data_IF_329657924925
#
_entry.id   IF_329657924925
#
_cell.length_a   1.000
_cell.length_b   1.000
_cell.length_c   1.000
_cell.angle_alpha   90.00
_cell.angle_beta   90.00
_cell.angle_gamma   90.00
#
_symmetry.space_group_name_H-M   'P 1'
#
loop_
_entity.id
_entity.type
_entity.pdbx_description
1 polymer ?
#
# COMPACT_ATOMS: atom_id res chain seq x y z
N UNK A 1 43.24 58.33 15.09
CA UNK A 1 44.18 59.00 13.99
C UNK A 1 43.54 57.24 13.58
N UNK A 2 42.43 57.47 11.94
CA UNK A 2 41.72 56.70 11.56
C UNK A 2 43.43 55.98 10.67
N UNK A 3 43.89 54.75 10.40
CA UNK A 3 44.55 54.32 9.49
C UNK A 3 44.28 52.75 8.91
N UNK A 4 43.82 52.20 8.03
CA UNK A 4 43.31 51.04 7.61
C UNK A 4 44.48 50.40 7.02
N UNK A 5 44.50 49.04 7.31
CA UNK A 5 45.14 48.39 6.57
C UNK A 5 44.58 47.18 5.83
N UNK A 6 44.35 47.32 4.75
CA UNK A 6 43.59 45.95 3.78
C UNK A 6 44.35 44.69 4.45
N UNK A 7 43.69 43.95 4.30
CA UNK A 7 44.31 42.38 3.97
C UNK A 7 43.47 41.47 3.79
N UNK A 8 42.88 41.49 2.49
CA UNK A 8 41.92 40.44 1.45
C UNK A 8 42.34 39.10 1.51
N UNK A 9 41.85 38.26 2.36
CA UNK A 9 42.37 37.07 2.15
C UNK A 9 41.41 36.25 1.32
N UNK A 10 41.52 36.37 0.12
CA UNK A 10 40.89 35.27 -0.73
C UNK A 10 41.22 34.60 -0.37
N UNK A 11 40.24 33.70 0.55
CA UNK A 11 40.22 32.16 0.76
C UNK A 11 39.27 31.17 -0.25
N UNK A 12 40.00 30.73 -1.43
CA UNK A 12 39.67 29.60 -2.05
C UNK A 12 39.18 28.51 -1.79
N UNK A 13 37.66 28.78 -1.99
CA UNK A 13 37.36 27.67 -1.70
C UNK A 13 37.04 25.91 -2.27
N UNK A 14 38.21 25.37 -1.65
CA UNK A 14 38.27 24.09 -2.58
C UNK A 14 36.62 23.52 -1.82
N UNK A 15 35.69 23.52 -2.20
CA UNK A 15 34.25 22.35 -2.10
C UNK A 15 35.10 21.52 -2.97
N UNK A 16 35.79 20.19 -1.95
CA UNK A 16 35.37 19.23 -2.37
C UNK A 16 34.05 18.67 -2.85
N UNK A 17 33.90 18.79 -4.10
CA UNK A 17 32.45 18.39 -4.54
C UNK A 17 33.03 16.78 -4.25
N UNK A 18 32.56 16.24 -3.25
CA UNK A 18 32.52 14.31 -3.20
C UNK A 18 31.39 14.27 -4.49
N UNK A 19 31.81 13.14 -5.63
CA UNK A 19 30.75 12.53 -6.31
C UNK A 19 29.64 12.02 -5.64
N UNK A 20 28.62 12.82 -5.55
CA UNK A 20 27.84 12.85 -4.64
C UNK A 20 27.55 11.62 -5.72
N UNK A 21 26.85 9.82 -4.52
CA UNK A 21 26.98 8.99 -4.74
C UNK A 21 25.43 9.16 -5.75
N UNK A 22 25.65 8.73 -6.94
CA UNK A 22 24.17 8.52 -7.50
C UNK A 22 23.50 6.87 -6.76
N UNK A 23 23.00 7.56 -5.94
CA UNK A 23 22.12 6.75 -4.84
C UNK A 23 20.76 6.94 -6.34
N UNK A 24 21.25 5.28 -7.32
CA UNK A 24 20.20 4.80 -8.15
C UNK A 24 18.94 5.12 -6.94
N UNK A 25 18.12 5.71 -7.85
CA UNK A 25 16.62 5.22 -6.27
C UNK A 25 16.17 3.77 -6.60
N UNK A 26 16.29 2.90 -5.25
CA UNK A 26 15.76 1.87 -5.01
C UNK A 26 14.80 2.07 -6.31
N UNK A 27 14.05 1.26 -7.16
CA UNK A 27 13.06 1.16 -7.26
C UNK A 27 11.70 1.07 -6.74
N UNK A 28 11.20 2.03 -6.79
CA UNK A 28 9.84 2.71 -5.81
C UNK A 28 9.52 1.28 -5.48
N UNK A 29 9.62 0.66 -4.04
CA UNK A 29 8.92 -0.40 -3.82
C UNK A 29 7.47 -0.33 -4.29
N UNK A 30 7.39 -0.79 -5.62
CA UNK A 30 5.28 -0.95 -6.10
C UNK A 30 4.77 -1.80 -5.17
N UNK A 31 3.71 -1.20 -4.21
CA UNK A 31 3.07 -2.56 -3.31
C UNK A 31 2.60 -3.45 -3.88
N UNK A 32 2.21 -4.19 -3.03
CA UNK A 32 2.06 -5.65 -3.84
C UNK A 32 1.20 -5.77 -4.74
N UNK A 33 1.92 -6.87 -5.91
CA UNK A 33 0.91 -6.71 -7.34
C UNK A 33 -0.08 -7.18 -6.77
N UNK A 34 -1.17 -6.87 -7.89
CA UNK A 34 -2.51 -7.12 -7.48
C UNK A 34 -2.67 -8.68 -7.58
N UNK A 35 -2.93 -9.33 -6.32
CA UNK A 35 -2.95 -10.63 -6.58
C UNK A 35 -4.21 -11.30 -6.90
N UNK A 36 -4.43 -12.59 -7.87
CA UNK A 36 -5.11 -13.34 -8.30
C UNK A 36 -5.44 -14.80 -7.07
N UNK A 37 -6.87 -13.99 -6.78
CA UNK A 37 -7.65 -15.33 -5.48
C UNK A 37 -7.32 -16.84 -5.57
N UNK A 38 -6.62 -17.35 -5.43
CA UNK A 38 -6.46 -18.71 -5.30
C UNK A 38 -7.27 -19.56 -4.18
N UNK A 39 -7.82 -20.74 -4.67
CA UNK A 39 -8.42 -21.09 -3.14
C UNK A 39 -8.99 -20.83 -1.96
N UNK A 40 -9.76 -19.55 -2.86
CA UNK A 40 -10.98 -19.13 -1.89
C UNK A 40 -11.87 -20.12 -0.77
N UNK A 41 -12.39 -19.95 0.30
CA UNK A 41 -13.19 -20.87 1.31
C UNK A 41 -14.20 -20.07 1.15
N UNK A 42 -15.57 -21.27 1.50
CA UNK A 42 -16.48 -20.59 2.38
C UNK A 42 -17.28 -19.35 1.74
N UNK A 43 -17.61 -19.82 0.45
CA UNK A 43 -18.61 -18.99 -0.40
C UNK A 43 -20.06 -18.33 -0.17
N UNK A 44 -20.75 -16.75 0.14
CA UNK A 44 -22.16 -16.51 0.64
C UNK A 44 -21.96 -15.61 0.06
N UNK A 45 -23.21 -15.93 -0.88
CA UNK A 45 -24.19 -15.08 -1.72
C UNK A 45 -25.10 -13.98 -0.42
N UNK A 46 -24.54 -12.28 -1.44
CA UNK A 46 -25.65 -12.06 -0.86
C UNK A 46 -27.15 -12.11 -0.87
N UNK A 47 -27.48 -11.33 0.34
CA UNK A 47 -29.66 -11.71 -0.43
C UNK A 47 -30.36 -11.15 -1.86
N UNK A 48 -29.60 -10.00 -2.16
CA UNK A 48 -29.89 -9.49 -3.41
C UNK A 48 -28.95 -9.84 -4.52
N UNK A 49 -28.18 -11.00 -4.49
CA UNK A 49 -27.46 -11.57 -5.51
C UNK A 49 -26.41 -10.81 -5.92
N UNK A 50 -26.02 -9.92 -5.66
CA UNK A 50 -25.16 -8.87 -5.96
C UNK A 50 -23.91 -9.05 -5.99
N UNK A 51 -23.58 -9.67 -4.90
CA UNK A 51 -21.97 -10.01 -4.44
C UNK A 51 -21.92 -10.99 -3.58
N UNK A 52 -20.53 -11.89 -3.59
CA UNK A 52 -19.73 -12.87 -2.99
C UNK A 52 -18.93 -12.33 -1.85
N UNK A 53 -19.30 -12.64 -0.23
CA UNK A 53 -18.12 -13.11 0.03
C UNK A 53 -18.02 -14.21 0.75
N UNK A 54 -16.24 -14.51 0.78
CA UNK A 54 -15.43 -15.42 0.63
C UNK A 54 -14.30 -15.17 1.73
N UNK A 55 -13.81 -16.19 2.17
CA UNK A 55 -12.05 -16.29 3.40
C UNK A 55 -11.08 -16.54 2.26
N UNK A 56 -10.48 -16.10 2.43
CA UNK A 56 -9.01 -15.96 2.12
C UNK A 56 -8.21 -15.23 2.57
N UNK A 57 -6.83 -16.29 2.87
CA UNK A 57 -5.65 -15.75 3.78
C UNK A 57 -6.09 -15.44 5.11
N UNK A 58 -6.85 -15.81 5.78
CA UNK A 58 -7.36 -16.34 6.66
C UNK A 58 -8.49 -14.26 6.86
N UNK A 59 -8.38 -13.75 5.61
CA UNK A 59 -9.77 -12.12 5.61
C UNK A 59 -10.63 -12.69 5.22
N UNK A 60 -11.70 -11.86 5.77
CA UNK A 60 -12.70 -11.95 4.90
C UNK A 60 -13.19 -10.41 3.35
N UNK A 61 -13.13 -11.11 2.27
CA UNK A 61 -13.35 -10.26 0.78
C UNK A 61 -14.75 -10.44 0.50
N UNK A 62 -15.32 -9.33 -0.18
CA UNK A 62 -16.31 -9.50 -1.26
C UNK A 62 -15.52 -9.27 -2.52
N UNK A 63 -16.55 -9.58 -3.69
CA UNK A 63 -16.23 -10.07 -4.62
C UNK A 63 -17.79 -9.52 -5.35
N UNK A 64 -17.95 -8.86 -6.98
CA UNK A 64 -19.08 -9.06 -7.38
C UNK A 64 -19.59 -10.05 -7.52
N UNK A 65 -20.67 -10.44 -7.91
CA UNK A 65 -21.19 -11.96 -8.26
C UNK A 65 -20.71 -11.78 -9.59
N UNK A 66 -20.75 -10.77 -10.23
CA UNK A 66 -20.37 -11.05 -11.84
C UNK A 66 -19.38 -11.16 -12.01
N UNK A 67 -18.19 -11.64 -11.21
CA UNK A 67 -16.38 -11.35 -11.40
C UNK A 67 -16.28 -10.24 -11.19
N UNK A 68 -14.70 -10.31 -10.98
CA UNK A 68 -14.18 -8.35 -10.79
C UNK A 68 -12.94 -8.40 -9.83
N UNK A 69 -12.60 -7.42 -9.65
CA UNK A 69 -11.89 -6.92 -8.31
C UNK A 69 -12.42 -7.69 -7.21
N UNK A 70 -11.66 -8.34 -6.14
CA UNK A 70 -12.19 -8.72 -4.62
C UNK A 70 -11.80 -7.31 -3.30
N UNK A 71 -12.33 -7.11 -3.27
CA UNK A 71 -12.12 -5.91 -1.91
C UNK A 71 -11.85 -6.78 -0.57
N UNK A 72 -10.57 -6.39 0.22
CA UNK A 72 -10.74 -6.88 1.66
C UNK A 72 -11.91 -6.45 2.58
N UNK A 73 -12.43 -6.85 3.42
CA UNK A 73 -13.67 -6.16 4.16
C UNK A 73 -12.77 -5.86 6.03
N UNK A 74 -12.76 -7.48 6.50
CA UNK A 74 -12.23 -7.19 7.70
C UNK A 74 -10.87 -8.29 8.01
N UNK A 75 -10.09 -7.65 9.01
CA UNK A 75 -8.39 -8.66 8.92
C UNK A 75 -8.52 -8.32 10.41
N UNK A 76 -8.91 -9.27 11.20
CA UNK A 76 -8.69 -9.61 12.19
C UNK A 76 -8.58 -11.38 12.75
N UNK A 77 -8.38 -12.58 11.77
CA UNK A 77 -8.04 -13.58 11.53
C UNK A 77 -9.15 -14.69 12.66
N UNK A 78 -10.25 -13.96 13.27
CA UNK A 78 -11.23 -14.60 13.77
C UNK A 78 -12.24 -15.29 12.93
N UNK A 79 -12.94 -14.48 12.49
CA UNK A 79 -14.06 -14.98 11.64
C UNK A 79 -13.23 -15.53 9.94
N UNK A 80 -13.86 -16.42 9.69
CA UNK A 80 -13.33 -17.20 7.79
C UNK A 80 -14.51 -18.05 7.20
N UNK A 81 -15.96 -17.58 7.94
CA UNK A 81 -17.36 -18.30 7.57
C UNK A 81 -18.21 -16.77 7.42
N UNK A 82 -18.17 -16.44 6.41
CA UNK A 82 -18.98 -14.89 6.16
C UNK A 82 -20.50 -15.12 6.49
N UNK A 83 -21.65 -14.37 6.62
CA UNK A 83 -22.70 -14.62 6.82
C UNK A 83 -23.29 -13.02 6.53
N UNK A 84 -23.93 -12.95 5.70
CA UNK A 84 -24.66 -11.70 5.32
C UNK A 84 -25.87 -11.65 6.37
N UNK A 85 -25.88 -10.62 6.75
CA UNK A 85 -27.40 -9.95 7.41
C UNK A 85 -28.54 -10.00 6.36
N UNK A 86 -29.51 -10.52 6.88
CA UNK A 86 -30.61 -10.15 5.90
C UNK A 86 -30.93 -9.30 5.04
N UNK A 87 -31.17 -8.24 5.16
CA UNK A 87 -30.84 -7.03 4.46
C UNK A 87 -29.31 -6.73 3.69
N UNK A 88 -28.80 -7.67 3.79
CA UNK A 88 -27.12 -7.72 2.72
C UNK A 88 -26.03 -6.39 3.00
N UNK A 89 -26.32 -5.20 4.27
CA UNK A 89 -25.72 -4.41 4.66
C UNK A 89 -24.29 -5.01 5.86
N UNK A 90 -24.49 -5.73 6.36
CA UNK A 90 -23.24 -6.08 6.99
C UNK A 90 -22.79 -7.60 6.74
N UNK A 91 -21.71 -7.89 7.02
CA UNK A 91 -20.93 -9.34 7.27
C UNK A 91 -20.47 -9.38 8.54
#
# INVERSE_FOLDING_TARGET
>A
MRLRCLIAILGLALVTASPGRAQTPLPAQSGPAPQTVRTARYPALSPDGSRIAFSWQADIWIVPAAGGEARRIKHDGHDIRPKWSPDGGTL
#
